data_IF_730904067953
#
_entry.id   IF_730904067953
#
_cell.length_a   1.000
_cell.length_b   1.000
_cell.length_c   1.000
_cell.angle_alpha   90.00
_cell.angle_beta   90.00
_cell.angle_gamma   90.00
#
_symmetry.space_group_name_H-M   'P 1'
#
loop_
_entity.id
_entity.type
_entity.pdbx_description
1 polymer ?
#
# COMPACT_ATOMS: atom_id res chain seq x y z
N UNK A 1 -8.64 -16.65 -3.07
CA UNK A 1 -7.25 -17.10 -2.80
C UNK A 1 -6.92 -18.49 -2.12
N UNK A 2 -5.76 -19.52 -2.62
CA UNK A 2 -5.17 -20.49 -2.47
C UNK A 2 -4.19 -20.32 -0.79
N UNK A 3 -3.46 -19.23 -1.00
CA UNK A 3 -2.41 -18.72 0.03
C UNK A 3 -2.56 -17.53 0.10
N UNK A 4 -1.93 -16.93 1.40
CA UNK A 4 -2.17 -15.21 1.56
C UNK A 4 -0.66 -15.25 1.99
N UNK A 5 0.36 -14.69 1.92
CA UNK A 5 1.78 -14.14 2.64
C UNK A 5 1.51 -13.03 2.98
N UNK A 6 1.31 -12.94 4.47
CA UNK A 6 1.10 -11.51 4.81
C UNK A 6 2.21 -11.21 5.73
N UNK A 7 2.71 -10.21 4.99
CA UNK A 7 3.93 -9.44 5.87
C UNK A 7 3.38 -8.54 6.99
N UNK A 8 4.73 -8.69 8.39
CA UNK A 8 4.61 -7.81 9.37
C UNK A 8 5.94 -7.17 9.63
N UNK A 9 6.43 -5.93 10.42
CA UNK A 9 7.23 -5.86 10.86
C UNK A 9 7.70 -6.08 12.38
N UNK A 10 6.51 -5.30 13.00
CA UNK A 10 6.97 -5.62 14.84
C UNK A 10 6.15 -6.42 14.97
N UNK A 11 4.63 -6.71 14.99
CA UNK A 11 3.32 -6.95 15.64
C UNK A 11 2.56 -8.15 14.81
N UNK A 12 2.79 -9.33 15.13
CA UNK A 12 2.13 -10.58 14.10
C UNK A 12 0.99 -10.63 14.99
N UNK A 13 0.67 -10.30 16.72
CA UNK A 13 -0.65 -11.15 17.14
C UNK A 13 -2.07 -10.60 16.39
N UNK A 14 -2.14 -10.29 15.39
CA UNK A 14 -3.31 -9.98 14.53
C UNK A 14 -3.41 -11.41 13.65
N UNK A 15 -2.45 -11.27 12.64
CA UNK A 15 -1.92 -12.39 11.80
C UNK A 15 -2.28 -13.72 12.25
N UNK A 16 -1.06 -13.76 13.16
CA UNK A 16 -1.03 -15.41 14.15
C UNK A 16 -2.33 -15.58 14.28
N UNK A 17 -3.93 -15.11 14.70
CA UNK A 17 -5.03 -15.06 15.24
C UNK A 17 -5.17 -15.89 13.39
N UNK A 18 -5.26 -15.20 12.47
CA UNK A 18 -5.80 -15.45 11.15
C UNK A 18 -4.77 -16.71 10.49
N UNK A 19 -3.69 -17.07 10.94
CA UNK A 19 -3.25 -18.63 10.92
C UNK A 19 -3.55 -19.45 11.49
N UNK A 20 -3.92 -19.23 12.83
CA UNK A 20 -4.21 -20.04 13.89
C UNK A 20 -5.57 -20.47 13.39
N UNK A 21 -6.53 -19.67 12.54
CA UNK A 21 -8.20 -19.81 11.92
C UNK A 21 -7.96 -20.41 10.25
N UNK A 22 -7.00 -19.93 9.94
CA UNK A 22 -6.90 -20.70 8.19
C UNK A 22 -6.44 -21.52 8.05
N UNK A 23 -5.45 -21.77 9.21
CA UNK A 23 -4.22 -22.65 8.69
C UNK A 23 -2.89 -22.47 7.72
N UNK A 24 -2.19 -23.22 6.95
CA UNK A 24 -1.30 -23.46 5.95
C UNK A 24 -1.94 -22.34 5.05
N UNK A 25 -2.65 -21.38 4.92
CA UNK A 25 -3.51 -20.79 3.92
C UNK A 25 -3.02 -19.41 4.37
N UNK A 26 -2.38 -19.12 5.22
CA UNK A 26 -1.65 -17.71 5.96
C UNK A 26 -0.13 -18.09 6.55
N UNK A 27 0.46 -17.48 5.54
CA UNK A 27 2.05 -17.62 5.79
C UNK A 27 2.90 -16.22 5.74
N UNK A 28 3.19 -16.31 7.01
CA UNK A 28 3.77 -14.86 7.76
C UNK A 28 5.04 -14.60 7.89
N UNK A 29 5.80 -13.70 7.02
CA UNK A 29 6.82 -13.10 6.63
C UNK A 29 7.10 -12.00 7.76
N UNK A 30 7.98 -12.01 7.50
CA UNK A 30 8.71 -10.83 8.82
C UNK A 30 10.00 -10.02 8.04
N UNK A 31 9.54 -8.94 7.85
CA UNK A 31 10.74 -7.90 7.39
C UNK A 31 10.53 -6.15 7.88
N UNK A 32 11.74 -5.50 8.63
CA UNK A 32 11.30 -4.07 8.73
C UNK A 32 11.81 -3.32 6.63
N UNK A 33 10.25 -3.30 6.67
CA UNK A 33 10.74 -2.27 4.90
C UNK A 33 11.44 -0.94 5.26
N UNK A 34 12.23 -0.70 5.89
CA UNK A 34 13.14 0.61 6.15
C UNK A 34 14.69 0.23 5.86
N UNK A 35 14.63 -1.49 6.13
CA UNK A 35 15.70 -1.78 5.81
C UNK A 35 16.00 -2.73 4.96
N UNK A 36 16.59 -2.13 4.01
CA UNK A 36 17.05 -2.54 2.36
C UNK A 36 17.47 -4.65 2.14
N UNK A 37 18.36 -4.46 3.28
CA UNK A 37 19.00 -5.82 3.01
C UNK A 37 17.67 -6.99 3.74
N UNK A 38 16.83 -6.18 4.90
CA UNK A 38 15.36 -7.48 5.37
C UNK A 38 14.84 -7.19 3.84
N UNK A 39 14.34 -6.26 3.38
CA UNK A 39 13.43 -6.77 2.03
C UNK A 39 14.11 -7.49 1.12
N UNK A 40 15.19 -7.30 0.87
CA UNK A 40 16.02 -8.61 -0.13
C UNK A 40 16.04 -9.60 0.32
N UNK A 41 16.95 -9.85 1.79
CA UNK A 41 16.34 -11.32 1.83
C UNK A 41 15.32 -12.07 2.24
N UNK A 42 14.05 -11.34 2.47
CA UNK A 42 12.64 -11.38 2.69
C UNK A 42 12.10 -12.20 1.11
N UNK A 43 12.42 -11.22 -0.30
CA UNK A 43 12.31 -11.81 -1.28
C UNK A 43 12.74 -12.82 -1.64
N UNK A 44 14.30 -12.41 -1.24
CA UNK A 44 15.71 -14.13 -1.98
C UNK A 44 14.35 -14.86 -1.16
N UNK A 45 14.22 -15.22 0.23
CA UNK A 45 13.39 -16.31 0.99
C UNK A 45 11.99 -17.14 0.41
N UNK A 46 11.18 -15.71 -0.58
CA UNK A 46 10.23 -16.69 -1.06
C UNK A 46 10.37 -16.98 -2.50
N UNK A 47 11.58 -16.14 -3.52
CA UNK A 47 12.17 -16.83 -4.66
C UNK A 47 12.29 -18.48 -4.20
N UNK A 48 13.23 -18.76 -3.46
CA UNK A 48 14.31 -20.02 -3.15
C UNK A 48 12.86 -21.16 -2.61
N UNK A 49 11.60 -20.47 -2.44
CA UNK A 49 10.38 -21.62 -1.42
C UNK A 49 9.66 -21.59 -2.51
N UNK A 50 9.28 -20.93 -3.43
CA UNK A 50 8.49 -21.14 -4.58
C UNK A 50 7.34 -20.19 -4.48
N UNK A 51 7.41 -19.73 -3.56
CA UNK A 51 6.22 -18.62 -3.35
C UNK A 51 5.94 -17.69 -3.73
N UNK A 52 5.79 -17.22 -4.99
CA UNK A 52 6.02 -16.24 -5.83
C UNK A 52 4.79 -15.50 -5.98
N UNK A 53 4.39 -14.53 -5.46
CA UNK A 53 2.50 -14.30 -5.55
C UNK A 53 1.80 -13.40 -6.99
N UNK A 54 1.05 -13.88 -7.20
CA UNK A 54 0.29 -13.19 -8.59
C UNK A 54 -0.73 -11.98 -8.09
N UNK A 55 -0.13 -12.14 -6.82
CA UNK A 55 -1.16 -10.70 -6.33
C UNK A 55 -0.33 -9.98 -5.37
N UNK A 56 -0.23 -8.80 -5.80
CA UNK A 56 0.34 -7.68 -4.57
C UNK A 56 -0.88 -6.56 -4.25
N UNK A 57 -0.84 -6.84 -2.83
CA UNK A 57 -1.29 -5.53 -1.89
C UNK A 57 -0.54 -5.01 -0.99
N UNK A 58 -0.06 -3.37 -2.02
CA UNK A 58 1.23 -2.75 -0.78
C UNK A 58 0.17 -1.71 -0.47
N UNK A 59 0.28 -1.82 1.32
CA UNK A 59 -0.37 -0.95 2.56
C UNK A 59 1.04 -0.67 3.20
N UNK A 60 1.68 -0.64 3.15
CA UNK A 60 3.26 0.00 4.10
C UNK A 60 3.12 1.41 3.79
N UNK A 61 3.34 2.09 5.17
CA UNK A 61 3.66 3.06 5.19
C UNK A 61 4.24 3.20 6.72
N UNK A 62 4.95 4.29 7.08
CA UNK A 62 5.58 4.67 8.72
C UNK A 62 4.36 5.43 9.15
N UNK A 63 4.55 5.55 10.85
CA UNK A 63 3.57 6.62 11.20
C UNK A 63 3.23 7.62 10.69
N UNK A 64 1.96 7.76 10.79
CA UNK A 64 2.28 9.89 10.31
C UNK A 64 2.58 10.27 11.41
N UNK A 65 3.19 11.10 10.71
CA UNK A 65 4.03 12.34 11.89
C UNK A 65 3.62 13.86 11.38
N UNK A 66 3.02 14.76 12.29
CA UNK A 66 2.84 16.03 11.71
C UNK A 66 3.79 16.34 12.46
N UNK A 67 4.87 17.33 11.40
CA UNK A 67 6.02 17.85 11.48
C UNK A 67 5.73 19.14 10.82
N UNK A 68 6.41 20.45 11.11
CA UNK A 68 6.49 21.55 10.37
C UNK A 68 8.15 21.44 9.41
N UNK A 69 8.59 21.75 8.02
CA UNK A 69 8.87 21.48 7.22
C UNK A 69 10.22 21.74 7.50
N UNK A 70 10.08 23.12 8.44
CA UNK A 70 11.72 23.27 8.75
C UNK A 70 12.55 22.14 9.96
N UNK A 71 11.67 21.60 10.72
CA UNK A 71 11.89 20.58 11.22
C UNK A 71 12.55 19.33 10.83
N UNK A 72 12.34 19.19 9.64
CA UNK A 72 12.28 17.93 8.87
C UNK A 72 14.27 17.95 7.88
N UNK A 73 14.64 16.90 8.06
CA UNK A 73 15.88 16.46 7.73
C UNK A 73 15.43 16.00 6.34
N UNK A 74 16.62 15.54 5.64
CA UNK A 74 16.62 14.66 4.55
C UNK A 74 16.70 13.48 4.70
N UNK A 75 17.07 12.95 5.83
CA UNK A 75 17.15 11.56 6.50
C UNK A 75 15.41 11.19 6.78
N UNK A 76 15.16 11.99 6.79
CA UNK A 76 13.62 11.56 7.30
C UNK A 76 12.83 11.45 5.77
N UNK A 77 13.08 11.97 4.77
CA UNK A 77 12.57 12.00 3.52
C UNK A 77 13.10 10.18 3.05
N UNK A 78 14.38 10.49 3.26
CA UNK A 78 14.77 9.30 2.54
C UNK A 78 14.24 8.16 3.62
N UNK A 79 14.37 7.67 4.88
CA UNK A 79 13.76 6.57 5.88
C UNK A 79 12.15 6.28 5.18
N UNK A 80 11.50 7.74 4.91
CA UNK A 80 9.81 7.51 4.30
C UNK A 80 9.96 6.87 3.42
N UNK A 81 10.70 7.27 1.72
CA UNK A 81 11.16 6.91 0.86
C UNK A 81 11.39 5.38 1.15
N UNK A 82 12.20 4.74 1.25
CA UNK A 82 12.73 3.11 1.59
C UNK A 82 11.96 2.83 2.56
N UNK A 83 11.00 2.97 3.31
CA UNK A 83 9.81 2.15 3.88
C UNK A 83 8.47 1.95 2.81
N UNK A 84 8.05 3.10 2.02
CA UNK A 84 7.12 3.44 1.47
C UNK A 84 7.05 3.18 -0.32
N UNK A 85 8.45 3.46 -0.73
CA UNK A 85 8.88 3.48 -1.90
C UNK A 85 9.76 2.58 -2.45
N UNK A 86 10.61 2.60 -1.93
CA UNK A 86 11.88 1.45 -2.79
C UNK A 86 11.65 0.31 -1.64
N UNK A 87 11.05 -0.13 -0.71
CA UNK A 87 10.53 -1.30 -0.26
C UNK A 87 9.54 -2.02 -1.51
N UNK A 88 8.32 -1.56 -1.70
CA UNK A 88 7.98 -1.80 -3.06
C UNK A 88 8.34 -2.34 -4.61
N UNK A 89 9.88 -1.29 -4.62
CA UNK A 89 10.61 -1.38 -6.03
C UNK A 89 11.61 -2.47 -5.80
N UNK A 90 11.64 -3.36 -4.72
CA UNK A 90 12.38 -4.24 -4.57
C UNK A 90 11.78 -5.59 -4.49
N UNK A 91 10.21 -5.25 -3.87
CA UNK A 91 9.09 -6.33 -4.09
C UNK A 91 9.30 -6.89 -5.42
N UNK A 92 8.74 -5.20 -6.38
CA UNK A 92 8.39 -5.66 -7.77
C UNK A 92 8.92 -5.83 -8.71
N UNK A 93 10.40 -5.79 -8.54
CA UNK A 93 11.42 -6.09 -9.32
C UNK A 93 12.20 -7.96 -9.46
N UNK A 94 11.47 -8.48 -8.28
CA UNK A 94 10.95 -9.59 -7.55
C UNK A 94 9.95 -10.14 -8.50
N UNK A 95 8.99 -9.80 -8.15
CA UNK A 95 7.51 -10.54 -8.64
C UNK A 95 6.98 -10.53 -10.28
N UNK A 96 7.57 -9.04 -10.58
CA UNK A 96 6.99 -8.79 -12.19
C UNK A 96 7.50 -9.72 -13.08
N UNK A 97 8.76 -10.67 -12.96
CA UNK A 97 9.45 -11.17 -14.23
C UNK A 97 8.81 -12.47 -13.70
N UNK A 98 8.30 -12.88 -12.92
CA UNK A 98 7.53 -14.01 -12.27
C UNK A 98 5.92 -14.04 -13.01
N UNK A 99 5.28 -12.89 -12.95
CA UNK A 99 4.02 -12.44 -13.40
C UNK A 99 4.21 -12.10 -15.08
N UNK A 100 5.41 -11.68 -15.64
CA UNK A 100 5.53 -11.25 -17.24
C UNK A 100 5.39 -12.85 -18.32
N UNK A 101 6.18 -13.55 -17.41
CA UNK A 101 6.32 -15.01 -17.87
C UNK A 101 4.75 -16.06 -17.98
N UNK A 102 3.92 -15.58 -16.72
CA UNK A 102 2.51 -16.14 -16.60
C UNK A 102 1.67 -15.66 -17.51
N UNK A 103 2.13 -14.23 -18.13
CA UNK A 103 1.19 -13.11 -18.45
C UNK A 103 0.02 -12.80 -17.52
N UNK A 104 -0.07 -13.10 -16.54
CA UNK A 104 -0.68 -12.65 -15.51
C UNK A 104 -0.15 -11.96 -13.94
N UNK A 105 -1.53 -11.07 -13.22
CA UNK A 105 -0.84 -10.41 -11.87
C UNK A 105 -1.41 -9.28 -12.48
N UNK A 106 -1.49 -9.00 -10.58
CA UNK A 106 -2.51 -7.65 -10.35
C UNK A 106 -1.71 -7.02 -8.59
N UNK A 107 -1.10 -5.90 -9.20
CA UNK A 107 -0.42 -5.21 -7.91
C UNK A 107 -1.27 -3.91 -7.81
N UNK A 108 -2.20 -4.05 -6.17
CA UNK A 108 -2.77 -2.45 -5.61
C UNK A 108 -1.84 -1.90 -4.45
N UNK A 109 -1.90 -0.73 -5.01
CA UNK A 109 -0.80 0.03 -4.43
C UNK A 109 -1.68 1.41 -3.30
N UNK A 110 -2.00 1.07 -2.32
CA UNK A 110 -2.51 2.47 -1.51
C UNK A 110 -2.23 3.43 -1.01
N UNK A 111 -2.21 4.59 -1.53
CA UNK A 111 -2.03 5.72 -1.87
C UNK A 111 -3.18 6.43 -0.36
N UNK A 112 -3.25 7.93 -0.84
CA UNK A 112 -3.97 8.22 -0.08
C UNK A 112 -4.58 9.58 -0.95
N UNK A 113 -5.51 10.03 -0.53
CA UNK A 113 -6.53 11.30 -1.30
C UNK A 113 -5.82 12.88 -1.17
N UNK A 114 -4.27 12.50 -0.11
CA UNK A 114 -3.52 13.72 -0.64
C UNK A 114 -2.88 13.57 -1.84
N UNK A 115 -2.59 12.73 -3.32
CA UNK A 115 -2.34 12.85 -4.36
C UNK A 115 -3.43 13.46 -5.34
N UNK A 116 -4.83 13.44 -4.85
CA UNK A 116 -5.73 14.13 -5.72
C UNK A 116 -6.34 15.46 -5.33
N UNK A 117 -5.90 15.99 -3.75
CA UNK A 117 -6.76 16.83 -3.34
C UNK A 117 -5.56 17.97 -2.45
N UNK A 118 -5.95 19.05 -2.57
CA UNK A 118 -5.11 19.87 -1.58
C UNK A 118 -4.22 18.88 -0.11
N UNK A 119 -2.70 18.72 -0.35
CA UNK A 119 -2.26 17.69 0.79
C UNK A 119 -1.92 18.55 2.28
N UNK A 120 -2.27 17.44 2.82
CA UNK A 120 -2.22 18.22 4.38
C UNK A 120 -0.90 18.95 4.74
N UNK A 121 -1.19 19.91 5.39
CA UNK A 121 -0.17 20.71 6.09
C UNK A 121 0.73 19.95 7.15
N UNK A 122 1.77 20.04 7.24
CA UNK A 122 2.77 19.62 8.15
C UNK A 122 2.96 17.88 7.64
N UNK A 123 2.90 17.60 6.59
CA UNK A 123 2.59 15.70 6.16
C UNK A 123 3.87 15.83 5.00
N UNK A 124 4.48 16.81 4.65
CA UNK A 124 5.61 16.64 3.78
C UNK A 124 6.21 15.48 3.44
N UNK A 125 6.93 14.57 3.97
CA UNK A 125 7.41 13.14 3.89
C UNK A 125 6.60 12.28 3.56
N UNK A 126 5.36 11.86 3.60
CA UNK A 126 4.08 11.41 3.62
C UNK A 126 3.61 11.69 2.39
N UNK A 127 3.55 12.80 2.22
CA UNK A 127 2.93 13.52 0.77
C UNK A 127 4.01 13.15 -0.43
N UNK A 128 5.49 13.42 -0.25
CA UNK A 128 6.11 13.18 -1.32
C UNK A 128 6.45 11.76 -1.59
N UNK A 129 6.21 10.69 -0.63
CA UNK A 129 5.59 8.85 -0.83
C UNK A 129 4.82 8.71 -1.25
N UNK A 130 3.42 8.85 -1.21
CA UNK A 130 2.54 8.96 -2.08
C UNK A 130 2.87 9.32 -3.26
N UNK A 131 3.24 10.67 -4.15
CA UNK A 131 3.33 10.97 -4.96
C UNK A 131 4.29 10.47 -5.54
N UNK A 132 5.26 9.57 -4.82
CA UNK A 132 6.31 8.62 -5.64
C UNK A 132 5.45 7.28 -6.35
N UNK A 133 5.05 6.86 -5.14
CA UNK A 133 4.54 5.87 -5.50
C UNK A 133 3.43 5.83 -6.67
N UNK A 134 2.88 7.31 -6.66
CA UNK A 134 1.79 7.35 -7.64
C UNK A 134 2.50 6.91 -9.27
N UNK A 135 3.37 8.00 -9.02
CA UNK A 135 4.70 7.86 -10.26
C UNK A 135 4.65 6.41 -10.64
N UNK A 136 5.51 5.46 -10.08
CA UNK A 136 5.52 3.94 -9.94
C UNK A 136 4.67 3.03 -10.76
N UNK A 137 3.33 3.44 -9.87
CA UNK A 137 2.12 2.84 -10.49
C UNK A 137 2.12 3.03 -11.75
N UNK A 138 1.95 4.32 -12.00
CA UNK A 138 1.93 4.93 -13.64
C UNK A 138 3.02 4.48 -14.47
N UNK A 139 4.19 4.74 -14.02
CA UNK A 139 5.38 4.06 -15.12
C UNK A 139 5.14 2.30 -15.25
N UNK A 140 5.51 1.91 -13.96
CA UNK A 140 4.98 0.35 -14.15
C UNK A 140 3.62 -0.35 -14.99
N UNK A 141 2.52 0.34 -14.72
CA UNK A 141 1.15 0.14 -15.50
C UNK A 141 1.67 0.59 -16.98
N UNK A 142 2.67 1.23 -17.30
CA UNK A 142 2.22 1.40 -18.81
C UNK A 142 3.46 0.50 -19.14
N UNK A 143 4.51 -0.17 -18.54
CA UNK A 143 5.50 -0.71 -18.84
C UNK A 143 5.12 -2.55 -19.08
N UNK A 144 4.05 -2.55 -18.01
CA UNK A 144 3.72 -4.26 -18.14
C UNK A 144 2.42 -4.76 -18.35
N UNK A 145 1.62 -3.16 -19.06
CA UNK A 145 0.70 -4.18 -19.33
C UNK A 145 0.01 -4.75 -20.84
N UNK A 146 1.38 -4.63 -21.74
CA UNK A 146 1.58 -5.59 -22.98
C UNK A 146 1.40 -7.22 -22.28
N UNK A 147 2.16 -7.17 -21.03
CA UNK A 147 2.75 -8.84 -20.53
C UNK A 147 1.60 -9.25 -19.33
N UNK A 148 -0.33 -8.38 -19.68
CA UNK A 148 -0.47 -9.15 -19.05
C UNK A 148 -1.02 -8.68 -17.25
N UNK A 149 -0.26 -7.91 -16.90
CA UNK A 149 -0.21 -7.22 -15.74
C UNK A 149 -0.97 -6.23 -15.82
N UNK A 150 -2.00 -5.72 -14.25
CA UNK A 150 -2.77 -4.98 -14.08
C UNK A 150 -1.68 -4.53 -12.72
N UNK A 151 -1.60 -3.24 -12.73
CA UNK A 151 -1.18 -2.33 -11.60
C UNK A 151 -2.05 -1.31 -11.42
N UNK A 152 -2.02 -0.63 -10.19
CA UNK A 152 -3.50 0.12 -10.11
C UNK A 152 -3.12 0.81 -8.64
N UNK A 153 -3.58 1.95 -8.25
CA UNK A 153 -4.06 2.46 -6.86
C UNK A 153 -5.20 2.58 -6.32
N UNK A 154 -5.42 2.81 -5.05
CA UNK A 154 -6.28 3.53 -4.79
C UNK A 154 -6.45 4.21 -3.53
N UNK A 155 -6.15 5.41 -3.77
CA UNK A 155 -7.01 6.68 -3.02
C UNK A 155 -7.63 6.94 -1.80
N UNK A 156 -7.72 6.55 -0.49
CA UNK A 156 -8.95 6.63 -0.22
C UNK A 156 -8.61 8.11 1.03
N UNK A 157 -10.22 8.74 1.43
CA UNK A 157 -10.02 9.50 2.45
C UNK A 157 -9.58 9.24 4.03
N UNK A 158 -9.75 9.77 4.47
CA UNK A 158 -9.29 9.61 6.05
C UNK A 158 -9.85 8.36 6.65
N UNK A 159 -9.72 7.47 7.23
CA UNK A 159 -10.07 5.80 7.19
C UNK A 159 -10.15 5.75 8.55
N UNK A 160 -11.15 5.21 9.34
CA UNK A 160 -10.79 5.20 10.65
C UNK A 160 -9.84 3.50 11.33
N UNK A 161 -8.77 3.98 11.48
CA UNK A 161 -8.10 2.73 12.29
C UNK A 161 -6.72 3.08 12.52
N UNK A 162 -5.97 1.93 13.35
CA UNK A 162 -5.34 2.33 13.61
C UNK A 162 -3.99 3.30 13.28
N UNK A 163 -3.71 3.27 11.98
CA UNK A 163 -2.75 4.24 11.54
C UNK A 163 -3.35 5.63 11.74
N UNK A 164 -4.23 5.93 12.39
CA UNK A 164 -4.67 7.38 12.92
C UNK A 164 -4.10 7.76 14.24
N UNK A 165 -3.77 6.80 14.90
CA UNK A 165 -3.51 6.88 16.28
C UNK A 165 -2.44 7.81 16.81
N UNK A 166 -1.89 8.36 16.11
CA UNK A 166 -0.74 9.59 16.36
C UNK A 166 -1.57 10.86 15.95
N UNK A 167 -2.72 10.66 15.30
CA UNK A 167 -3.22 12.01 14.76
C UNK A 167 -4.27 12.66 16.29
N UNK A 168 -3.98 13.70 16.39
CA UNK A 168 -5.19 15.17 17.21
C UNK A 168 -7.00 14.24 17.27
N UNK A 169 -7.31 14.18 18.09
CA UNK A 169 -8.59 13.49 17.46
C UNK A 169 -9.41 14.45 16.78
N UNK A 170 -8.98 16.32 17.66
CA UNK A 170 -9.19 17.16 16.72
C UNK A 170 -9.53 17.26 15.06
N UNK A 171 -8.09 17.18 14.79
CA UNK A 171 -8.03 16.83 13.09
C UNK A 171 -9.14 15.88 12.43
N UNK A 172 -8.76 14.41 13.45
CA UNK A 172 -10.12 13.86 12.81
C UNK A 172 -11.25 14.65 12.75
N UNK A 173 -12.04 14.91 13.92
CA UNK A 173 -13.38 15.17 14.26
C UNK A 173 -13.82 16.37 12.98
N UNK A 174 -12.33 17.35 12.83
CA UNK A 174 -12.71 17.99 11.63
C UNK A 174 -12.59 17.20 10.07
N UNK A 175 -12.00 16.43 10.11
CA UNK A 175 -12.48 15.60 9.08
C UNK A 175 -13.64 15.43 8.38
N UNK A 176 -13.74 14.49 9.53
CA UNK A 176 -15.42 14.02 9.72
C UNK A 176 -16.25 15.06 9.60
N UNK A 177 -15.79 16.52 9.93
CA UNK A 177 -17.51 17.20 9.68
C UNK A 177 -17.06 17.72 8.30
N UNK A 178 -15.91 17.90 7.77
CA UNK A 178 -15.95 18.56 6.31
C UNK A 178 -16.30 17.56 5.36
N UNK A 179 -15.85 16.03 5.38
CA UNK A 179 -16.57 14.95 4.71
C UNK A 179 -17.90 15.29 4.44
N UNK A 180 -18.12 15.21 3.19
CA UNK A 180 -19.55 15.18 2.54
C UNK A 180 -20.56 14.51 2.97
N UNK A 181 -19.96 12.76 3.36
CA UNK A 181 -20.63 12.27 4.32
C UNK A 181 -21.42 11.82 5.65
N UNK A 182 -20.34 13.20 6.11
CA UNK A 182 -19.77 13.61 7.47
C UNK A 182 -19.92 12.66 8.44
N UNK A 183 -18.86 12.07 7.79
CA UNK A 183 -18.00 10.86 8.82
C UNK A 183 -16.71 10.55 7.91
N UNK A 184 -16.24 9.98 8.64
CA UNK A 184 -14.60 9.30 8.02
C UNK A 184 -14.89 7.73 7.53
N UNK A 185 -14.00 7.49 6.72
CA UNK A 185 -14.42 5.75 5.75
C UNK A 185 -13.79 5.17 6.89
N UNK A 186 -14.92 3.83 6.85
CA UNK A 186 -14.13 2.36 7.60
C UNK A 186 -13.33 1.60 6.73
N UNK A 187 -12.69 0.16 7.17
CA UNK A 187 -12.30 -0.40 5.96
C UNK A 187 -13.43 -0.78 5.13
N UNK A 188 -14.73 -1.10 5.76
CA UNK A 188 -15.59 -1.70 4.84
C UNK A 188 -16.04 -0.79 3.30
N UNK A 189 -15.40 0.38 3.42
CA UNK A 189 -15.62 1.48 2.73
C UNK A 189 -14.52 1.38 1.18
N UNK A 190 -13.56 0.46 2.21
CA UNK A 190 -11.99 0.20 1.01
C UNK A 190 -12.24 -0.91 0.49
N UNK A 191 -12.66 -2.24 0.95
CA UNK A 191 -12.14 -3.51 1.00
C UNK A 191 -12.83 -3.62 -0.45
N UNK A 192 -14.17 -3.03 -0.90
CA UNK A 192 -14.62 -3.82 -2.30
C UNK A 192 -14.37 -3.53 -3.27
N UNK A 193 -13.44 -2.16 -3.15
CA UNK A 193 -13.10 -1.85 -4.58
C UNK A 193 -11.39 -2.54 -4.93
N UNK A 194 -10.57 -2.95 -3.11
CA UNK A 194 -10.08 -3.62 -3.59
C UNK A 194 -10.22 -5.49 -4.22
N UNK A 195 -11.12 -5.89 -3.51
CA UNK A 195 -11.82 -6.90 -4.23
C UNK A 195 -12.47 -6.65 -5.32
N UNK A 196 -12.85 -5.56 -5.91
CA UNK A 196 -12.97 -5.55 -7.65
C UNK A 196 -11.42 -5.60 -8.35
N UNK A 197 -10.74 -4.72 -7.75
CA UNK A 197 -9.38 -4.79 -8.39
C UNK A 197 -8.24 -5.66 -8.61
N UNK A 198 -8.44 -6.93 -7.85
CA UNK A 198 -8.22 -8.33 -7.90
C UNK A 198 -9.02 -9.40 -8.54
N UNK A 199 -10.58 -8.52 -8.72
CA UNK A 199 -11.25 -9.88 -9.33
C UNK A 199 -11.00 -9.74 -11.08
N UNK A 200 -11.58 -10.98 -11.53
CA UNK A 200 -11.61 -10.88 -13.36
C UNK A 200 -12.22 -9.78 -13.98
N UNK A 201 -12.89 -9.13 -13.45
CA UNK A 201 -13.51 -7.65 -13.99
C UNK A 201 -12.99 -6.39 -13.84
N UNK A 202 -11.52 -6.43 -13.65
CA UNK A 202 -10.93 -5.40 -13.61
C UNK A 202 -9.42 -5.84 -14.35
N UNK A 203 -9.65 -7.06 -15.09
CA UNK A 203 -8.61 -7.41 -16.17
C UNK A 203 -8.22 -6.59 -17.62
N UNK A 204 -9.15 -6.06 -17.62
CA UNK A 204 -8.58 -4.08 -18.34
C UNK A 204 -8.79 -2.87 -17.74
N UNK A 205 -7.94 -3.32 -16.96
CA UNK A 205 -7.82 -2.10 -15.60
C UNK A 205 -6.87 -2.08 -15.24
N UNK A 206 -5.94 -0.95 -15.61
CA UNK A 206 -4.64 -0.68 -15.34
C UNK A 206 -4.16 0.95 -15.85
N UNK A 207 -3.16 1.29 -14.74
CA UNK A 207 -2.83 2.93 -14.98
C UNK A 207 -3.91 3.40 -13.91
N UNK A 208 -4.61 3.54 -13.15
CA UNK A 208 -5.53 3.96 -12.65
C UNK A 208 -5.66 3.66 -10.74
N UNK A 209 -5.80 5.38 -10.81
CA UNK A 209 -6.19 5.93 -9.48
C UNK A 209 -7.55 6.08 -9.27
N UNK A 210 -8.02 4.70 -8.35
CA UNK A 210 -9.46 5.15 -7.72
C UNK A 210 -9.54 5.77 -6.67
N UNK A 211 -10.36 6.74 -6.65
CA UNK A 211 -10.33 7.67 -5.37
C UNK A 211 -11.68 6.98 -4.60
N UNK A 212 -11.40 6.86 -3.68
CA UNK A 212 -12.62 6.30 -2.30
C UNK A 212 -12.84 7.98 -0.97
N UNK A 213 -13.30 8.73 -2.13
CA UNK A 213 -13.57 10.10 -1.19
C UNK A 213 -15.25 10.37 -1.23
N UNK A 214 -15.58 11.10 -0.41
CA UNK A 214 -16.81 11.60 -0.35
C UNK A 214 -16.85 12.78 -1.69
N UNK A 215 -17.82 13.07 -2.17
CA UNK A 215 -17.69 14.00 -3.40
C UNK A 215 -17.15 15.31 -3.51
N UNK A 216 -16.14 15.20 -4.07
CA UNK A 216 -15.15 16.10 -4.11
C UNK A 216 -15.41 17.77 -5.61
#
# INVERSE_FOLDING_TARGET
YETIIAHYCNHAERLQKLQEQYGNKIILKQANLCDAEAVHRMMQELSESGLMPDHILHLAAKKLEYQRFSKRSAADFEEELQCSVLSLVEILRTVLPAMARKKSGKVVVMLSACVCAKPPKFMSTYTVSKYALLGTVLALAEEYAEKGICINAVSPEMTDTAFLSEISPMIVEMNRNNNVMKRNLCVDDVVPTLEYLFSAASDKVTGQNLFITGVK
#
